data_IF_321635443700
#
_entry.id   IF_321635443700
#
_cell.length_a   1.000
_cell.length_b   1.000
_cell.length_c   1.000
_cell.angle_alpha   90.00
_cell.angle_beta   90.00
_cell.angle_gamma   90.00
#
_symmetry.space_group_name_H-M   'P 1'
#
loop_
_entity.id
_entity.type
_entity.pdbx_description
1 polymer ?
#
# COMPACT_ATOMS: atom_id res chain seq x y z
N UNK A 1 -11.43 -31.78 15.89
CA UNK A 1 -12.22 -31.97 14.86
C UNK A 1 -12.65 -30.73 14.58
N UNK A 2 -12.33 -29.44 14.91
CA UNK A 2 -12.16 -28.37 14.24
C UNK A 2 -11.00 -28.39 12.94
N UNK A 3 -9.87 -28.56 13.38
CA UNK A 3 -8.93 -28.12 12.84
C UNK A 3 -8.65 -29.56 11.86
N UNK A 4 -9.78 -30.65 11.42
CA UNK A 4 -9.97 -31.82 10.37
C UNK A 4 -11.24 -31.12 9.81
N UNK A 5 -12.13 -30.22 9.89
CA UNK A 5 -12.85 -29.84 8.95
C UNK A 5 -12.17 -28.80 7.93
N UNK A 6 -11.18 -27.68 9.13
CA UNK A 6 -10.97 -26.40 8.76
C UNK A 6 -9.93 -27.09 7.53
N UNK A 7 -8.90 -28.22 7.58
CA UNK A 7 -8.12 -28.79 6.48
C UNK A 7 -8.97 -29.39 5.17
N UNK A 8 -10.24 -30.16 5.66
CA UNK A 8 -11.04 -30.41 4.32
C UNK A 8 -11.38 -29.03 3.71
N UNK A 9 -11.73 -28.06 4.34
CA UNK A 9 -12.42 -27.32 3.31
C UNK A 9 -11.02 -26.53 2.66
N UNK A 10 -10.11 -26.42 3.10
CA UNK A 10 -8.83 -25.19 2.54
C UNK A 10 -8.26 -26.32 1.69
N UNK A 11 -8.62 -27.75 1.43
CA UNK A 11 -8.26 -28.83 -0.09
C UNK A 11 -9.27 -28.97 -0.98
N UNK A 12 -10.63 -28.25 -0.64
CA UNK A 12 -11.66 -27.94 -1.35
C UNK A 12 -11.63 -27.13 -2.17
N UNK A 13 -10.90 -26.11 -1.61
CA UNK A 13 -10.65 -24.36 -1.88
C UNK A 13 -9.58 -24.44 -3.34
N UNK A 14 -8.48 -25.22 -2.16
CA UNK A 14 -7.22 -24.86 -3.04
C UNK A 14 -7.48 -25.45 -4.29
N UNK A 15 -7.95 -26.51 -4.73
CA UNK A 15 -8.42 -27.26 -6.31
C UNK A 15 -9.38 -26.26 -6.86
N UNK A 16 -10.30 -25.64 -6.29
CA UNK A 16 -11.14 -24.81 -7.15
C UNK A 16 -10.16 -23.57 -7.30
N UNK A 17 -9.19 -23.08 -6.48
CA UNK A 17 -8.11 -21.84 -6.79
C UNK A 17 -7.18 -22.58 -7.92
N UNK A 18 -7.18 -23.70 -8.08
CA UNK A 18 -6.27 -24.36 -8.81
C UNK A 18 -6.88 -24.43 -10.66
N UNK A 19 -8.03 -25.07 -11.05
CA UNK A 19 -8.62 -25.08 -11.36
C UNK A 19 -9.46 -23.67 -12.47
N UNK A 20 -9.43 -22.77 -11.23
CA UNK A 20 -9.61 -21.47 -11.91
C UNK A 20 -8.76 -20.52 -12.10
N UNK A 21 -7.52 -21.24 -11.61
CA UNK A 21 -6.08 -20.54 -12.25
C UNK A 21 -5.70 -21.25 -13.25
N UNK A 22 -6.22 -22.26 -13.83
CA UNK A 22 -5.65 -22.65 -15.20
C UNK A 22 -6.47 -22.27 -16.61
N UNK A 23 -7.65 -22.00 -15.67
CA UNK A 23 -8.83 -21.42 -17.18
C UNK A 23 -8.14 -20.17 -17.34
N UNK A 24 -8.19 -18.93 -16.42
CA UNK A 24 -7.77 -17.23 -16.05
C UNK A 24 -5.82 -17.82 -17.29
N UNK A 25 -5.55 -18.70 -17.00
CA UNK A 25 -3.90 -18.87 -17.73
C UNK A 25 -4.43 -18.89 -19.23
N UNK A 26 -5.20 -19.60 -19.56
CA UNK A 26 -5.74 -19.98 -21.11
C UNK A 26 -6.17 -18.73 -21.75
N UNK A 27 -7.06 -18.05 -20.45
CA UNK A 27 -7.94 -16.72 -21.20
C UNK A 27 -6.96 -15.75 -20.98
N UNK A 28 -5.40 -15.58 -20.47
CA UNK A 28 -5.07 -14.36 -20.21
C UNK A 28 -4.69 -13.65 -21.63
N UNK A 29 -4.43 -14.37 -22.86
CA UNK A 29 -4.15 -13.71 -23.92
C UNK A 29 -5.53 -12.60 -24.38
N UNK A 30 -6.30 -12.85 -24.34
CA UNK A 30 -7.71 -12.70 -24.57
C UNK A 30 -8.31 -11.28 -23.83
N UNK A 31 -7.27 -11.19 -22.60
CA UNK A 31 -8.19 -10.41 -21.94
C UNK A 31 -6.99 -9.16 -20.96
N UNK A 32 -5.71 -9.77 -21.35
CA UNK A 32 -4.75 -8.66 -21.13
C UNK A 32 -3.51 -8.49 -22.17
N UNK A 33 -3.35 -7.29 -22.34
CA UNK A 33 -1.90 -6.64 -23.26
C UNK A 33 -0.91 -7.08 -22.88
N UNK A 34 -0.65 -7.48 -21.70
CA UNK A 34 0.59 -7.52 -20.66
C UNK A 34 0.13 -8.19 -19.53
N UNK A 35 0.58 -9.51 -19.16
CA UNK A 35 0.69 -9.92 -17.93
C UNK A 35 2.47 -10.34 -17.63
N UNK A 36 2.77 -9.88 -16.33
CA UNK A 36 4.20 -9.87 -15.64
C UNK A 36 3.74 -11.14 -14.33
N UNK A 37 4.64 -12.23 -14.44
CA UNK A 37 4.20 -12.94 -13.01
C UNK A 37 5.68 -13.16 -12.62
N UNK A 38 6.08 -13.11 -11.42
CA UNK A 38 7.05 -12.94 -10.65
C UNK A 38 7.02 -13.30 -9.90
N UNK A 39 7.80 -14.71 -9.11
CA UNK A 39 8.24 -15.35 -7.84
C UNK A 39 8.98 -14.62 -6.71
N UNK A 40 8.74 -13.74 -6.18
CA UNK A 40 9.67 -13.28 -5.33
C UNK A 40 9.93 -14.38 -4.40
N UNK A 41 11.26 -13.87 -3.70
CA UNK A 41 12.04 -15.05 -3.07
C UNK A 41 11.36 -14.27 -1.12
N UNK A 42 10.40 -13.62 -0.86
CA UNK A 42 9.48 -13.61 0.30
C UNK A 42 8.46 -13.19 -0.54
N UNK A 43 7.02 -13.19 0.50
CA UNK A 43 6.06 -12.34 0.53
C UNK A 43 6.24 -11.07 0.61
N UNK A 44 5.00 -10.08 0.19
CA UNK A 44 5.28 -8.72 0.08
C UNK A 44 3.50 -8.00 0.63
N UNK A 45 3.78 -7.87 1.76
CA UNK A 45 2.68 -7.10 2.41
C UNK A 45 2.50 -5.64 1.68
N UNK A 46 3.10 -5.05 1.14
CA UNK A 46 3.13 -3.72 0.68
C UNK A 46 4.03 -3.85 -0.77
N UNK A 47 3.21 -2.62 -1.50
CA UNK A 47 3.76 -2.46 -3.03
C UNK A 47 3.28 -0.81 -3.28
N UNK A 48 4.20 -0.40 -4.01
CA UNK A 48 3.79 0.94 -4.22
C UNK A 48 4.82 1.19 -5.51
N UNK A 49 4.35 1.96 -6.91
CA UNK A 49 5.49 2.46 -7.63
C UNK A 49 5.79 3.53 -7.42
N UNK A 50 7.05 3.69 -7.46
CA UNK A 50 7.79 5.07 -7.37
C UNK A 50 7.82 6.26 -8.81
N UNK A 51 7.43 7.43 -8.34
CA UNK A 51 6.66 7.52 -9.49
C UNK A 51 7.85 7.93 -10.93
N UNK A 52 9.30 7.52 -10.49
CA UNK A 52 10.31 8.05 -12.10
C UNK A 52 10.45 7.26 -12.78
N UNK A 53 10.52 6.92 -14.10
CA UNK A 53 10.74 6.42 -15.12
C UNK A 53 11.76 6.83 -15.42
N UNK A 54 12.73 5.66 -16.29
CA UNK A 54 13.80 6.22 -17.15
C UNK A 54 13.95 5.31 -18.44
N UNK A 55 14.30 5.76 -20.12
CA UNK A 55 13.59 5.61 -20.83
C UNK A 55 15.24 5.63 -21.60
N UNK A 56 15.33 4.46 -21.76
CA UNK A 56 17.23 4.12 -22.38
C UNK A 56 16.77 4.06 -23.92
N UNK A 57 18.04 5.22 -24.25
CA UNK A 57 17.73 5.49 -25.93
C UNK A 57 17.81 4.29 -26.38
N UNK A 58 17.13 4.04 -27.98
CA UNK A 58 17.15 3.10 -28.74
C UNK A 58 16.60 1.81 -28.40
N UNK A 59 16.02 1.46 -26.93
CA UNK A 59 15.10 0.78 -26.40
C UNK A 59 13.73 0.88 -26.34
N UNK A 60 12.72 -0.21 -26.52
CA UNK A 60 11.53 -0.20 -26.43
C UNK A 60 10.98 -0.56 -25.22
N UNK A 61 11.55 -0.27 -24.53
CA UNK A 61 11.04 -0.45 -23.05
C UNK A 61 11.37 0.90 -21.58
N UNK A 62 10.76 0.96 -21.16
CA UNK A 62 10.83 1.77 -19.72
C UNK A 62 11.39 1.29 -18.70
N UNK A 63 12.35 1.60 -17.74
CA UNK A 63 12.59 1.19 -16.28
C UNK A 63 11.83 1.99 -15.90
N UNK A 64 10.75 0.83 -14.96
CA UNK A 64 10.20 1.90 -13.73
C UNK A 64 10.62 1.10 -12.56
N UNK A 65 10.03 1.67 -11.58
CA UNK A 65 10.68 0.79 -9.82
C UNK A 65 9.57 1.11 -9.06
N UNK A 66 9.30 -0.37 -8.69
CA UNK A 66 8.70 -0.70 -7.45
C UNK A 66 9.22 -0.22 -5.94
N UNK A 67 8.53 0.14 -4.73
CA UNK A 67 8.80 -0.47 -3.10
C UNK A 67 7.82 -1.04 -3.06
N UNK A 68 8.31 -2.57 -2.30
CA UNK A 68 8.08 -4.10 -1.52
C UNK A 68 8.98 -3.75 -0.23
N UNK A 69 8.14 -4.97 0.46
CA UNK A 69 8.83 -5.29 1.52
C UNK A 69 8.79 -6.91 1.52
N UNK A 70 9.11 -7.51 2.87
CA UNK A 70 9.02 -8.73 3.27
C UNK A 70 8.43 -9.03 4.06
N UNK A 71 8.20 -10.04 4.38
CA UNK A 71 7.15 -10.36 5.25
C UNK A 71 7.91 -12.19 5.35
N UNK A 72 8.73 -12.68 6.50
CA UNK A 72 9.47 -13.77 6.33
C UNK A 72 8.78 -14.80 7.35
N UNK A 73 9.23 -15.85 7.90
CA UNK A 73 9.32 -16.81 8.93
C UNK A 73 10.55 -16.70 10.07
N UNK A 74 10.95 -15.83 10.33
CA UNK A 74 12.07 -15.40 11.49
C UNK A 74 13.44 -15.27 10.75
N UNK A 75 13.35 -14.62 9.29
CA UNK A 75 14.37 -14.86 8.59
C UNK A 75 14.78 -13.22 8.73
N UNK A 76 15.67 -12.36 8.13
CA UNK A 76 16.05 -11.13 8.28
C UNK A 76 15.13 -10.28 7.40
N UNK A 77 14.06 -9.50 7.41
CA UNK A 77 13.51 -8.73 7.21
C UNK A 77 14.18 -7.37 6.12
N UNK A 78 13.59 -7.09 4.52
CA UNK A 78 13.72 -6.00 4.14
C UNK A 78 12.82 -5.00 3.55
N UNK A 79 13.43 -3.58 3.50
CA UNK A 79 12.57 -3.03 2.69
C UNK A 79 13.14 -2.86 1.22
N UNK A 80 12.43 -3.06 0.49
CA UNK A 80 12.90 -3.30 -1.20
C UNK A 80 12.85 -2.35 -2.10
N UNK A 81 13.65 -2.18 -2.95
CA UNK A 81 13.57 -0.95 -4.16
C UNK A 81 13.92 -2.40 -5.47
N UNK A 82 12.71 -2.85 -6.12
CA UNK A 82 12.59 -3.11 -7.39
C UNK A 82 12.82 -2.77 -8.31
N UNK A 83 13.21 -2.98 -9.72
CA UNK A 83 13.15 -1.98 -11.20
C UNK A 83 11.88 -2.91 -12.06
N UNK A 84 11.50 -2.94 -12.58
CA UNK A 84 10.45 -3.40 -13.98
C UNK A 84 10.64 -2.76 -15.41
N UNK A 85 10.99 -3.58 -16.07
CA UNK A 85 11.04 -3.66 -17.64
C UNK A 85 9.78 -3.62 -18.45
N UNK A 86 9.00 -2.06 -18.61
CA UNK A 86 7.49 -2.20 -19.13
C UNK A 86 7.97 -1.74 -20.40
N UNK A 87 7.25 -2.38 -21.62
CA UNK A 87 7.14 -1.90 -22.85
C UNK A 87 6.47 -0.31 -22.91
N UNK A 88 7.23 0.32 -24.10
CA UNK A 88 7.02 1.64 -24.15
C UNK A 88 5.25 1.75 -25.11
N UNK A 89 4.61 2.48 -25.09
CA UNK A 89 3.24 2.83 -25.61
C UNK A 89 3.76 2.63 -26.90
N UNK A 90 4.56 2.80 -27.84
CA UNK A 90 4.90 2.81 -29.13
C UNK A 90 5.63 1.36 -29.48
N UNK A 91 5.93 0.51 -28.42
CA UNK A 91 6.16 -1.10 -29.03
C UNK A 91 5.44 -1.57 -29.46
N UNK A 92 5.82 -2.55 -30.25
CA UNK A 92 5.07 -2.98 -31.37
C UNK A 92 4.62 -5.01 -30.59
N UNK A 93 3.50 -5.08 -30.47
CA UNK A 93 3.29 -6.11 -29.98
C UNK A 93 2.69 -7.06 -30.83
N UNK A 94 3.90 -7.93 -30.84
CA UNK A 94 3.49 -9.54 -31.42
C UNK A 94 2.63 -10.72 -31.12
N UNK A 95 1.36 -10.78 -31.20
CA UNK A 95 0.44 -11.71 -30.90
C UNK A 95 0.84 -13.07 -31.63
N UNK A 96 2.14 -12.99 -32.40
CA UNK A 96 2.33 -14.35 -33.38
C UNK A 96 3.56 -14.89 -32.26
N UNK A 97 4.37 -14.50 -31.79
CA UNK A 97 4.98 -14.76 -30.53
C UNK A 97 5.04 -15.84 -29.53
N UNK A 98 5.00 -16.92 -29.42
CA UNK A 98 4.94 -18.39 -28.66
C UNK A 98 5.80 -18.20 -28.00
N UNK A 99 5.95 -17.84 -26.86
CA UNK A 99 7.32 -18.34 -25.37
C UNK A 99 7.53 -19.50 -25.32
N UNK A 100 8.06 -20.62 -25.61
CA UNK A 100 8.36 -21.83 -25.13
C UNK A 100 8.99 -21.91 -24.56
N UNK A 101 9.06 -21.47 -23.54
CA UNK A 101 10.32 -21.39 -22.19
C UNK A 101 8.58 -20.89 -21.29
N UNK A 102 8.16 -19.95 -21.13
CA UNK A 102 6.97 -19.80 -20.77
C UNK A 102 5.23 -20.48 -20.99
N UNK A 103 5.56 -20.74 -22.21
CA UNK A 103 4.39 -21.66 -22.29
C UNK A 103 3.27 -20.71 -22.95
N UNK A 104 3.28 -19.19 -23.01
CA UNK A 104 2.84 -18.13 -23.28
C UNK A 104 2.61 -17.32 -24.99
N UNK A 105 1.33 -17.18 -25.29
CA UNK A 105 1.26 -16.32 -26.53
C UNK A 105 1.38 -14.77 -26.05
N UNK A 106 2.08 -14.11 -27.18
CA UNK A 106 1.49 -12.70 -26.72
C UNK A 106 2.45 -11.69 -26.24
N UNK A 107 3.10 -11.01 -26.72
CA UNK A 107 4.14 -10.02 -26.02
C UNK A 107 4.46 -8.95 -26.87
N UNK A 108 5.20 -7.70 -26.08
CA UNK A 108 5.67 -6.82 -27.25
C UNK A 108 6.94 -6.98 -26.80
N UNK A 109 7.12 -7.06 -28.71
CA UNK A 109 9.18 -7.06 -29.12
C UNK A 109 9.83 -8.24 -28.45
N UNK A 110 10.94 -7.58 -28.27
CA UNK A 110 12.19 -7.94 -27.47
C UNK A 110 11.74 -8.31 -25.91
N UNK A 111 11.01 -7.71 -25.26
CA UNK A 111 10.99 -7.17 -24.41
C UNK A 111 10.79 -8.42 -23.09
N UNK A 112 11.74 -9.17 -21.99
CA UNK A 112 11.43 -10.71 -21.40
C UNK A 112 11.20 -10.34 -19.67
N UNK A 113 10.06 -8.85 -20.06
CA UNK A 113 9.60 -8.90 -18.83
C UNK A 113 10.11 -8.73 -17.33
N UNK A 114 11.13 -8.09 -17.84
CA UNK A 114 12.24 -8.72 -16.43
C UNK A 114 11.94 -7.54 -14.92
N UNK A 115 11.73 -8.23 -13.72
CA UNK A 115 11.96 -7.98 -12.56
C UNK A 115 13.18 -7.95 -12.00
N UNK A 116 13.78 -6.91 -11.19
CA UNK A 116 15.41 -7.21 -10.65
C UNK A 116 15.57 -6.41 -9.31
N UNK A 117 15.89 -7.04 -8.06
CA UNK A 117 16.07 -5.94 -6.92
C UNK A 117 17.32 -5.49 -7.19
N UNK A 118 17.12 -4.34 -6.97
CA UNK A 118 18.01 -2.92 -6.95
C UNK A 118 18.49 -2.80 -5.50
N UNK A 119 18.37 -2.55 -4.71
CA UNK A 119 18.02 -1.78 -3.21
C UNK A 119 17.38 -3.37 -1.96
N UNK A 120 18.16 -3.65 -1.08
CA UNK A 120 17.86 -4.08 -0.36
C UNK A 120 17.98 -3.26 1.30
N UNK A 121 17.59 -2.72 1.74
CA UNK A 121 17.98 -2.64 3.51
C UNK A 121 16.98 -2.80 4.88
N UNK A 122 18.11 -3.33 5.42
CA UNK A 122 17.41 -4.29 6.94
C UNK A 122 16.38 -3.53 7.64
N UNK A 123 15.31 -4.09 7.65
CA UNK A 123 14.07 -3.94 8.78
C UNK A 123 14.26 -4.62 9.78
N UNK A 124 13.53 -3.95 10.78
CA UNK A 124 13.64 -4.72 12.13
C UNK A 124 11.90 -4.98 12.08
N UNK A 125 11.61 -6.41 11.54
CA UNK A 125 10.18 -7.00 11.64
C UNK A 125 10.07 -6.82 9.82
N UNK A 126 8.52 -7.60 9.89
CA UNK A 126 8.07 -7.29 8.17
C UNK A 126 7.74 -5.78 8.17
N UNK A 127 7.59 -5.53 6.89
CA UNK A 127 7.05 -4.30 6.73
C UNK A 127 5.29 -4.29 6.13
N UNK A 128 5.00 -3.57 7.22
CA UNK A 128 3.49 -3.99 7.08
C UNK A 128 3.06 -3.01 6.06
N UNK A 129 3.36 -1.83 5.61
CA UNK A 129 3.30 -0.53 4.53
C UNK A 129 4.36 0.04 4.35
N UNK A 130 4.90 0.17 3.16
CA UNK A 130 5.82 1.08 2.99
C UNK A 130 5.33 2.17 1.78
N UNK A 131 5.57 3.86 2.39
CA UNK A 131 5.02 4.90 1.24
C UNK A 131 5.96 5.45 0.64
N UNK A 132 6.27 6.34 -0.32
CA UNK A 132 7.40 7.25 -0.58
C UNK A 132 6.37 8.73 -0.13
N UNK A 133 7.72 9.42 0.06
CA UNK A 133 7.08 10.88 0.01
C UNK A 133 6.92 11.63 -1.27
N UNK A 134 5.79 11.95 -1.14
CA UNK A 134 5.33 13.16 -3.16
C UNK A 134 6.44 13.71 -3.40
N UNK A 135 6.86 15.03 -2.56
CA UNK A 135 8.04 16.01 -2.52
C UNK A 135 9.32 15.45 -2.63
N UNK A 136 9.62 14.46 -1.98
CA UNK A 136 10.94 13.50 -2.24
C UNK A 136 10.87 12.17 -2.33
N UNK A 137 10.77 11.44 -3.41
CA UNK A 137 10.13 9.70 -3.67
C UNK A 137 11.64 8.78 -2.93
N UNK A 138 12.56 9.49 -2.81
CA UNK A 138 14.25 9.01 -1.91
C UNK A 138 13.38 8.80 -0.54
N UNK A 139 12.90 9.84 -0.38
CA UNK A 139 12.36 9.24 1.25
C UNK A 139 11.43 8.18 1.54
N UNK A 140 11.38 7.40 2.28
CA UNK A 140 10.07 6.00 2.13
C UNK A 140 9.97 5.87 3.62
N UNK A 141 8.98 5.71 4.42
CA UNK A 141 8.17 5.61 5.35
C UNK A 141 7.39 3.95 5.81
N UNK A 142 8.19 3.23 6.45
CA UNK A 142 7.17 2.50 6.85
C UNK A 142 7.14 2.09 7.82
N UNK A 143 5.83 0.84 8.16
CA UNK A 143 4.90 0.40 9.07
C UNK A 143 5.53 -0.67 9.53
N UNK A 144 6.34 -0.98 10.95
CA UNK A 144 6.46 -2.37 11.22
C UNK A 144 5.48 -3.18 12.17
N UNK A 145 6.02 -4.04 12.93
CA UNK A 145 5.11 -4.71 13.88
C UNK A 145 5.21 -4.55 15.15
N UNK A 146 5.66 -3.33 15.39
CA UNK A 146 5.73 -2.70 16.82
C UNK A 146 5.11 -1.24 16.82
N UNK A 147 5.53 -0.60 17.64
CA UNK A 147 4.95 0.92 17.73
C UNK A 147 5.65 1.57 16.45
N UNK A 148 6.96 1.62 16.27
CA UNK A 148 7.33 2.83 16.04
C UNK A 148 7.20 2.60 14.23
N UNK A 149 7.04 4.11 13.52
CA UNK A 149 7.06 4.45 12.39
C UNK A 149 8.63 4.50 11.69
N UNK A 150 9.19 3.93 10.67
CA UNK A 150 10.63 3.93 10.42
C UNK A 150 10.37 5.13 9.01
N UNK A 151 12.07 5.59 8.77
CA UNK A 151 12.02 6.31 7.64
C UNK A 151 13.32 6.29 6.97
N UNK A 152 13.36 5.90 6.21
CA UNK A 152 14.60 5.78 5.03
C UNK A 152 15.04 6.30 4.22
N UNK A 153 16.13 7.26 3.72
CA UNK A 153 16.54 7.57 2.72
C UNK A 153 17.01 6.96 1.91
N UNK A 154 16.51 5.89 0.78
CA UNK A 154 17.76 4.83 -0.21
C UNK A 154 18.56 5.10 -0.51
N UNK A 155 19.09 6.52 -0.54
CA UNK A 155 20.21 7.34 -1.14
C UNK A 155 21.53 7.04 -0.92
N UNK A 156 21.22 6.79 1.00
CA UNK A 156 21.88 7.04 2.17
C UNK A 156 22.32 5.82 1.87
N UNK A 157 22.00 4.84 1.70
CA UNK A 157 21.65 3.62 2.42
C UNK A 157 22.75 2.29 1.14
N UNK A 158 23.84 1.23 1.26
CA UNK A 158 23.95 0.53 0.52
C UNK A 158 22.84 -0.41 -0.42
N UNK A 159 23.38 -0.01 -1.76
CA UNK A 159 22.42 -1.29 -2.39
C UNK A 159 22.38 -2.80 -1.58
N UNK A 160 23.46 -3.20 -1.30
CA UNK A 160 22.96 -4.48 -0.69
C UNK A 160 23.06 -4.14 1.30
N UNK A 161 22.44 -5.20 1.81
CA UNK A 161 22.02 -4.98 3.61
C UNK A 161 23.47 -5.73 4.02
N UNK A 162 23.51 -4.66 5.10
CA UNK A 162 24.66 -5.32 6.14
C UNK A 162 24.16 -6.64 6.77
N UNK A 163 25.50 -7.65 6.55
CA UNK A 163 25.69 -8.94 6.92
C UNK A 163 25.35 -9.14 8.23
N UNK A 164 25.66 -7.89 9.26
CA UNK A 164 24.94 -8.08 10.80
C UNK A 164 23.10 -8.31 10.75
N UNK A 165 22.82 -7.62 9.49
CA UNK A 165 21.28 -7.23 9.79
C UNK A 165 20.60 -6.37 10.77
N UNK A 166 21.59 -5.13 11.09
CA UNK A 166 21.36 -4.42 11.90
C UNK A 166 20.41 -3.33 11.00
N UNK A 167 19.21 -2.80 11.24
CA UNK A 167 18.02 -1.76 10.87
C UNK A 167 18.67 -0.36 11.11
N UNK A 168 19.04 0.27 10.77
CA UNK A 168 19.75 2.10 10.54
C UNK A 168 18.62 2.70 10.29
N UNK A 169 17.56 3.07 10.48
CA UNK A 169 16.78 4.00 10.10
C UNK A 169 16.95 5.72 10.05
N UNK A 170 16.79 6.36 9.17
CA UNK A 170 17.41 7.93 9.10
C UNK A 170 16.60 8.61 10.04
N UNK A 171 15.21 7.77 10.03
CA UNK A 171 14.65 8.48 11.78
C UNK A 171 13.57 7.70 11.81
N UNK A 172 13.14 7.67 13.65
CA UNK A 172 12.35 6.68 14.03
C UNK A 172 11.03 7.78 14.56
N UNK A 173 10.03 7.47 13.88
CA UNK A 173 8.82 8.01 14.78
C UNK A 173 8.36 7.51 15.91
N UNK A 174 8.12 8.29 16.82
CA UNK A 174 6.87 7.69 18.08
C UNK A 174 5.55 8.30 18.35
N UNK A 175 4.64 7.35 18.85
CA UNK A 175 3.73 8.00 19.55
C UNK A 175 3.04 6.94 19.73
N UNK A 176 2.63 5.78 18.88
CA UNK A 176 1.69 4.41 19.03
C UNK A 176 2.40 3.60 20.05
N UNK A 177 1.53 3.00 20.52
CA UNK A 177 1.41 1.86 21.38
C UNK A 177 1.50 0.39 20.63
N UNK A 178 1.28 0.51 19.39
CA UNK A 178 0.82 -1.25 19.36
C UNK A 178 1.18 -0.55 17.59
N UNK A 179 1.48 -2.02 16.82
CA UNK A 179 1.46 -1.91 15.44
C UNK A 179 0.93 -1.46 14.25
N UNK A 180 0.32 -1.29 13.39
CA UNK A 180 -0.10 -0.81 12.14
C UNK A 180 -0.66 -0.89 10.93
N UNK A 181 -1.52 -0.37 10.30
CA UNK A 181 -1.22 -0.63 8.40
C UNK A 181 -1.35 0.98 7.68
N UNK A 182 -2.17 1.65 8.18
CA UNK A 182 -2.70 2.91 7.85
C UNK A 182 -1.36 3.36 7.78
N UNK A 183 -0.81 4.32 6.63
CA UNK A 183 0.31 5.27 6.47
C UNK A 183 -0.17 6.20 4.99
N UNK A 184 0.17 7.51 5.39
CA UNK A 184 -0.25 8.39 4.27
C UNK A 184 0.52 9.89 4.44
N UNK A 185 0.62 10.15 3.38
CA UNK A 185 2.28 11.17 3.41
C UNK A 185 1.29 12.36 3.08
N UNK A 186 1.18 13.97 3.35
CA UNK A 186 0.50 15.06 2.72
C UNK A 186 1.07 15.40 1.54
N UNK A 187 0.63 15.56 0.35
CA UNK A 187 1.48 15.83 -1.33
C UNK A 187 0.89 17.10 -0.86
N UNK A 188 0.72 17.92 -0.13
CA UNK A 188 0.72 19.42 0.36
C UNK A 188 1.27 19.85 1.27
N UNK A 189 2.04 19.48 1.90
CA UNK A 189 2.99 19.91 3.02
C UNK A 189 3.92 18.78 3.35
N UNK A 190 5.24 19.31 2.80
CA UNK A 190 6.54 18.03 2.80
C UNK A 190 6.83 17.77 4.22
N UNK A 191 6.68 16.56 4.35
CA UNK A 191 7.46 15.91 5.36
C UNK A 191 6.74 15.48 6.47
N UNK A 192 5.05 16.07 5.96
CA UNK A 192 3.59 15.65 7.00
C UNK A 192 3.27 13.98 6.52
N UNK A 193 3.10 13.30 7.68
CA UNK A 193 2.95 11.61 7.67
C UNK A 193 1.78 11.92 8.59
N UNK A 194 0.83 10.62 8.09
CA UNK A 194 -0.13 9.92 9.11
C UNK A 194 0.35 8.87 9.23
N UNK A 195 -0.06 8.04 10.71
CA UNK A 195 -0.10 6.11 10.22
C UNK A 195 -1.38 6.35 11.24
N UNK A 196 -1.65 4.94 10.92
CA UNK A 196 -3.17 4.16 11.73
C UNK A 196 -2.49 3.33 12.48
N UNK A 197 -3.25 2.71 13.53
CA UNK A 197 -2.98 1.63 14.59
C UNK A 197 -3.79 0.92 15.71
N UNK A 198 -3.40 -0.43 15.75
CA UNK A 198 -3.99 -0.98 16.22
C UNK A 198 -4.66 -0.58 18.04
N UNK A 199 -3.52 0.46 18.62
CA UNK A 199 -4.21 1.32 19.68
C UNK A 199 -5.07 2.02 19.63
N UNK A 200 -5.62 2.21 18.55
CA UNK A 200 -7.13 3.34 18.21
C UNK A 200 -6.46 4.47 18.09
N UNK A 201 -5.24 4.83 17.81
CA UNK A 201 -5.16 6.06 17.57
C UNK A 201 -4.59 6.54 16.40
N UNK A 202 -4.65 7.60 15.57
CA UNK A 202 -3.90 8.13 14.47
C UNK A 202 -2.73 8.92 14.75
N UNK A 203 -1.18 8.71 14.70
CA UNK A 203 -0.74 9.69 15.12
C UNK A 203 -0.26 10.74 13.98
N UNK A 204 0.27 11.81 14.10
CA UNK A 204 0.90 12.85 12.85
C UNK A 204 1.94 13.46 13.27
N UNK A 205 3.18 13.31 12.18
CA UNK A 205 4.52 13.68 12.67
C UNK A 205 4.87 14.93 11.41
N UNK A 206 5.87 15.45 11.84
CA UNK A 206 6.37 16.69 10.78
C UNK A 206 7.48 16.27 10.79
N UNK A 207 8.47 15.27 9.72
CA UNK A 207 9.40 15.32 9.71
C UNK A 207 10.73 16.62 9.20
N UNK A 208 10.15 18.04 8.92
CA UNK A 208 10.78 18.79 8.11
C UNK A 208 10.77 19.47 9.69
N UNK A 209 10.45 19.66 10.23
CA UNK A 209 10.95 20.82 11.55
C UNK A 209 11.98 20.01 12.71
N UNK A 210 12.57 18.65 12.15
CA UNK A 210 13.41 17.87 13.41
C UNK A 210 14.58 19.05 13.06
N UNK A 211 15.39 18.76 14.15
CA UNK A 211 17.12 19.26 14.42
C UNK A 211 17.49 18.22 13.64
N UNK A 212 18.64 18.29 12.60
CA UNK A 212 19.35 17.68 11.77
C UNK A 212 20.26 16.53 13.15
N UNK A 213 20.40 15.98 14.46
CA UNK A 213 21.03 15.76 15.45
C UNK A 213 20.14 15.12 15.94
N UNK A 214 19.21 14.48 15.76
CA UNK A 214 18.08 13.46 16.49
C UNK A 214 17.98 12.69 15.24
N UNK A 215 17.74 10.97 15.14
CA UNK A 215 17.14 10.29 14.90
C UNK A 215 15.80 10.10 15.35
N UNK A 216 15.05 10.78 16.42
CA UNK A 216 13.93 9.94 17.40
C UNK A 216 12.99 10.94 16.92
N UNK A 217 11.69 11.44 16.78
CA UNK A 217 10.82 12.19 16.42
C UNK A 217 9.45 11.81 16.90
N UNK A 218 9.21 12.23 18.35
CA UNK A 218 7.80 11.90 18.53
C UNK A 218 6.82 13.15 17.67
N UNK A 219 5.51 12.13 17.91
CA UNK A 219 4.59 12.42 17.36
C UNK A 219 4.00 14.13 18.03
N UNK A 220 3.90 14.81 16.68
CA UNK A 220 3.16 16.21 16.94
C UNK A 220 1.76 16.49 17.35
N UNK A 221 0.60 15.40 16.91
CA UNK A 221 -0.58 15.10 16.82
C UNK A 221 -0.81 13.47 17.34
N UNK A 222 -1.81 13.45 18.08
CA UNK A 222 -2.39 11.96 18.34
C UNK A 222 -3.98 11.95 18.41
N UNK A 223 -4.45 12.03 17.37
CA UNK A 223 -5.60 11.94 17.13
C UNK A 223 -6.71 10.37 17.78
N UNK A 224 -7.52 10.60 19.13
CA UNK A 224 -8.15 9.62 19.50
C UNK A 224 -9.49 9.62 19.66
N UNK A 225 -10.26 10.04 17.95
CA UNK A 225 -11.99 10.02 18.42
C UNK A 225 -12.06 7.85 17.78
N UNK A 226 -11.51 7.37 17.30
CA UNK A 226 -11.79 6.45 17.36
C UNK A 226 -11.82 5.51 17.91
N UNK A 227 -12.84 4.29 18.44
CA UNK A 227 -13.05 3.78 19.63
C UNK A 227 -12.87 1.71 19.35
N UNK A 228 -12.11 1.28 17.78
CA UNK A 228 -11.50 0.17 18.12
C UNK A 228 -10.10 0.55 17.08
N UNK A 229 -9.48 -0.35 16.69
CA UNK A 229 -8.46 -0.77 15.60
C UNK A 229 -8.62 0.24 14.70
N UNK A 230 -7.67 0.98 14.34
CA UNK A 230 -7.84 2.00 13.16
C UNK A 230 -7.19 1.34 12.21
N UNK A 231 -7.55 1.19 10.60
CA UNK A 231 -6.95 0.51 9.85
C UNK A 231 -6.68 1.33 9.06
N UNK A 232 -6.58 2.63 8.29
CA UNK A 232 -6.46 3.05 7.45
C UNK A 232 -6.27 4.13 7.65
N UNK A 233 -5.39 5.60 7.04
CA UNK A 233 -5.49 6.78 7.13
C UNK A 233 -5.06 7.35 5.50
N UNK A 234 -5.69 8.29 5.63
CA UNK A 234 -5.53 9.48 4.31
C UNK A 234 -5.64 10.80 3.65
N UNK A 235 -4.63 10.99 3.49
CA UNK A 235 -4.72 12.76 3.44
C UNK A 235 -5.31 13.39 2.43
N UNK A 236 -6.36 14.19 2.30
CA UNK A 236 -7.26 14.70 1.53
C UNK A 236 -6.17 15.14 0.05
N UNK A 237 -6.07 15.26 -1.34
CA UNK A 237 -4.87 15.39 -2.19
C UNK A 237 -4.64 17.05 -2.79
N UNK A 238 -5.91 17.69 -2.47
CA UNK A 238 -6.06 19.16 -2.32
C UNK A 238 -6.25 19.75 -1.54
N UNK A 239 -6.90 19.82 -0.41
CA UNK A 239 -6.59 20.29 1.15
C UNK A 239 -5.64 19.90 2.17
N UNK A 240 -4.91 21.02 2.36
CA UNK A 240 -3.60 20.26 2.86
C UNK A 240 -3.84 19.83 4.77
N UNK A 241 -5.06 20.54 5.04
CA UNK A 241 -5.40 20.38 6.62
C UNK A 241 -6.86 19.25 6.84
N UNK A 242 -7.12 18.64 5.60
CA UNK A 242 -7.79 17.80 5.35
C UNK A 242 -7.38 15.99 5.51
N UNK A 243 -8.40 15.29 6.25
CA UNK A 243 -7.80 13.86 6.64
C UNK A 243 -9.15 13.25 6.62
N UNK A 244 -8.87 11.59 6.29
CA UNK A 244 -9.77 10.64 5.91
C UNK A 244 -9.41 9.65 6.96
N UNK A 245 -9.94 8.84 7.62
CA UNK A 245 -9.68 7.52 8.69
C UNK A 245 -11.24 6.64 8.75
N UNK A 246 -10.27 5.20 9.12
CA UNK A 246 -11.68 4.28 8.65
C UNK A 246 -11.07 2.98 10.11
N UNK A 247 -11.58 2.25 10.11
CA UNK A 247 -11.39 1.57 11.42
C UNK A 247 -12.71 0.72 11.80
N UNK A 248 -12.02 -0.32 12.58
CA UNK A 248 -13.23 -1.47 13.10
C UNK A 248 -14.16 -1.22 13.96
N UNK A 249 -14.51 0.12 14.16
CA UNK A 249 -15.57 0.50 14.81
C UNK A 249 -16.79 1.08 13.50
N UNK A 250 -16.64 0.83 12.51
CA UNK A 250 -17.36 0.83 11.15
C UNK A 250 -17.61 2.16 10.51
N UNK A 251 -16.91 3.10 11.26
CA UNK A 251 -16.94 4.51 10.91
C UNK A 251 -15.83 5.31 9.94
N UNK A 252 -16.25 5.66 8.86
CA UNK A 252 -15.26 7.08 8.56
C UNK A 252 -15.63 8.29 8.77
N UNK A 253 -14.18 8.70 9.60
CA UNK A 253 -13.97 10.14 10.05
C UNK A 253 -13.31 10.63 8.97
N UNK A 254 -13.94 11.87 9.25
CA UNK A 254 -13.02 13.14 8.60
C UNK A 254 -12.35 14.04 9.49
N UNK A 255 -11.50 14.84 9.37
CA UNK A 255 -10.70 15.58 10.30
C UNK A 255 -10.24 16.55 9.83
N UNK A 256 -10.03 17.57 10.52
CA UNK A 256 -9.06 19.24 10.06
C UNK A 256 -8.11 19.29 11.33
N UNK A 257 -6.84 19.39 10.56
CA UNK A 257 -5.54 19.78 11.68
C UNK A 257 -5.74 20.93 12.25
N UNK A 258 -6.64 21.86 11.75
CA UNK A 258 -6.86 23.32 11.80
C UNK A 258 -7.56 23.24 13.59
N UNK A 259 -8.71 22.25 13.69
CA UNK A 259 -9.03 21.88 14.80
C UNK A 259 -8.30 22.01 16.21
N UNK A 260 -8.61 22.34 17.10
CA UNK A 260 -8.05 22.19 18.83
C UNK A 260 -8.36 21.06 19.15
N UNK A 261 -9.49 20.34 18.73
CA UNK A 261 -10.04 19.18 19.40
C UNK A 261 -9.41 17.77 18.61
N UNK A 262 -9.13 16.77 18.76
CA UNK A 262 -7.92 16.03 18.37
C UNK A 262 -8.88 14.56 18.96
N UNK A 263 -9.47 14.37 19.72
CA UNK A 263 -10.84 13.52 20.17
C UNK A 263 -12.61 13.18 19.54
N UNK A 264 -12.81 14.22 18.89
CA UNK A 264 -13.38 14.58 17.99
C UNK A 264 -13.09 15.09 16.80
N UNK A 265 -13.75 14.26 15.27
CA UNK A 265 -13.86 14.25 13.85
C UNK A 265 -14.52 15.48 13.52
N UNK A 266 -14.16 16.16 12.80
CA UNK A 266 -15.31 17.43 11.65
C UNK A 266 -16.51 16.44 11.64
N UNK A 267 -16.44 15.23 10.87
CA UNK A 267 -17.42 14.53 10.47
C UNK A 267 -16.66 12.92 10.80
N UNK A 268 -18.45 12.48 11.86
CA UNK A 268 -18.11 11.15 11.73
C UNK A 268 -19.34 10.44 10.73
N UNK A 269 -19.17 8.85 10.32
CA UNK A 269 -20.10 8.37 9.47
C UNK A 269 -19.97 7.07 9.48
N UNK A 270 -20.99 6.63 10.33
CA UNK A 270 -21.67 5.07 10.64
C UNK A 270 -21.60 4.53 8.97
N UNK A 271 -20.30 4.16 8.47
CA UNK A 271 -19.91 3.71 6.64
C UNK A 271 -20.49 2.33 6.12
N UNK A 272 -20.38 1.22 7.22
CA UNK A 272 -20.40 -0.06 6.76
C UNK A 272 -21.43 -0.60 7.86
N UNK A 273 -21.61 -1.96 8.10
CA UNK A 273 -22.04 -2.81 9.09
C UNK A 273 -20.81 -3.60 9.46
N UNK A 274 -19.72 -3.66 9.27
CA UNK A 274 -18.72 -4.63 9.15
C UNK A 274 -17.46 -3.61 9.47
N UNK A 275 -16.40 -3.87 9.57
CA UNK A 275 -14.90 -3.72 9.79
C UNK A 275 -14.76 -2.37 8.55
N UNK A 276 -14.14 -1.44 8.64
CA UNK A 276 -13.97 -0.70 7.30
C UNK A 276 -12.10 -0.72 6.93
N UNK A 277 -11.73 -1.06 6.48
CA UNK A 277 -9.98 -1.88 6.26
C UNK A 277 -9.18 -0.67 5.25
N UNK A 278 -10.01 0.30 4.53
CA UNK A 278 -9.41 1.35 3.41
C UNK A 278 -10.42 2.42 2.82
N UNK A 279 -9.32 3.49 2.67
CA UNK A 279 -10.31 4.41 2.07
C UNK A 279 -9.13 4.97 0.83
N UNK A 280 -9.79 5.67 0.16
CA UNK A 280 -9.16 6.67 -1.03
C UNK A 280 -9.68 8.06 -1.17
N UNK A 281 -9.16 8.99 -1.12
CA UNK A 281 -9.70 9.79 -2.28
C UNK A 281 -9.44 10.33 -3.53
N UNK A 282 -10.54 10.80 -4.19
CA UNK A 282 -10.17 10.62 -6.09
C UNK A 282 -9.36 12.29 -6.03
N UNK A 283 -8.45 11.20 -7.17
CA UNK A 283 -7.09 12.86 -7.64
C UNK A 283 -7.75 13.81 -8.38
N UNK A 284 -9.19 13.77 -8.66
CA UNK A 284 -9.62 14.49 -9.91
C UNK A 284 -10.68 14.82 -9.43
N UNK A 285 -11.40 14.70 -7.99
CA UNK A 285 -12.74 15.30 -7.67
C UNK A 285 -12.64 14.83 -6.21
N UNK A 286 -12.33 16.42 -5.69
CA UNK A 286 -12.41 17.04 -4.51
C UNK A 286 -13.43 16.25 -3.13
N UNK A 287 -13.96 15.95 -3.81
CA UNK A 287 -15.37 15.90 -2.79
C UNK A 287 -16.04 14.26 -2.87
N UNK A 288 -14.92 13.61 -3.59
CA UNK A 288 -15.48 12.01 -3.91
C UNK A 288 -14.10 11.48 -2.87
N UNK A 289 -14.93 10.30 -1.89
CA UNK A 289 -13.72 9.04 -1.64
C UNK A 289 -14.00 8.05 -1.62
N UNK A 290 -13.67 6.36 -1.81
CA UNK A 290 -14.51 5.21 -1.21
C UNK A 290 -13.57 4.48 -0.50
N UNK A 291 -14.31 3.48 -0.02
CA UNK A 291 -14.11 3.13 1.30
C UNK A 291 -14.51 1.34 1.45
N UNK A 292 -13.56 0.44 1.74
CA UNK A 292 -13.02 -1.07 1.44
C UNK A 292 -13.38 -1.45 2.77
N UNK A 293 -14.43 -2.50 3.08
CA UNK A 293 -14.82 -3.17 4.62
C UNK A 293 -14.72 -4.97 4.28
N UNK A 294 -15.10 -5.07 5.77
CA UNK A 294 -15.57 -6.80 5.73
C UNK A 294 -16.97 -6.66 5.67
N UNK A 295 -17.60 -6.45 5.40
CA UNK A 295 -19.61 -6.41 5.55
C UNK A 295 -19.48 -7.46 4.33
N UNK A 296 -18.48 -8.15 3.42
CA UNK A 296 -19.36 -8.89 2.21
C UNK A 296 -17.99 -10.11 2.48
N UNK A 297 -18.04 -11.10 3.53
CA UNK A 297 -17.47 -12.08 3.26
C UNK A 297 -18.12 -13.16 2.74
N UNK A 298 -17.64 -13.61 1.46
CA UNK A 298 -18.25 -13.83 0.34
C UNK A 298 -17.14 -14.21 -0.69
N UNK A 299 -16.81 -15.47 -0.96
CA UNK A 299 -15.41 -16.03 -1.62
C UNK A 299 -16.61 -16.14 -2.99
N UNK A 300 -16.16 -15.46 -4.41
CA UNK A 300 -17.00 -15.02 -5.10
C UNK A 300 -17.15 -14.42 -6.06
N UNK A 301 -16.42 -13.87 -7.54
CA UNK A 301 -16.72 -12.73 -8.39
C UNK A 301 -18.13 -11.78 -7.46
N UNK A 302 -17.77 -10.81 -7.36
CA UNK A 302 -18.91 -9.96 -7.06
C UNK A 302 -18.67 -8.40 -7.67
N UNK A 303 -19.20 -8.61 -9.12
CA UNK A 303 -18.75 -6.77 -9.74
C UNK A 303 -19.43 -5.71 -8.80
N UNK A 304 -19.02 -4.63 -8.55
CA UNK A 304 -19.09 -3.30 -8.36
C UNK A 304 -20.79 -3.50 -8.73
N UNK A 305 -21.46 -3.51 -7.15
CA UNK A 305 -22.98 -3.37 -7.27
C UNK A 305 -23.14 -2.87 -5.95
N UNK A 306 -23.87 -1.61 -5.69
CA UNK A 306 -24.19 -0.59 -4.78
C UNK A 306 -23.12 0.41 -4.71
N UNK A 307 -23.69 1.42 -5.37
CA UNK A 307 -22.97 3.22 -4.54
C UNK A 307 -23.82 3.24 -3.12
N UNK A 308 -23.68 3.50 -1.92
CA UNK A 308 -24.76 3.92 -1.39
C UNK A 308 -24.10 5.48 -1.06
N UNK A 309 -25.30 6.58 -1.64
CA UNK A 309 -24.71 7.88 -1.75
C UNK A 309 -24.43 8.11 -0.67
N UNK A 310 -23.87 9.03 0.43
CA UNK A 310 -24.26 9.98 1.26
C UNK A 310 -23.86 11.29 1.41
N UNK A 311 -24.87 12.23 1.32
CA UNK A 311 -24.67 13.74 0.70
C UNK A 311 -24.82 13.85 2.69
N UNK A 312 -23.77 14.38 3.11
CA UNK A 312 -23.84 15.29 4.12
C UNK A 312 -22.52 16.82 4.66
N UNK A 313 -23.36 17.91 4.26
CA UNK A 313 -22.88 18.90 3.31
C UNK A 313 -22.33 19.11 1.81
N UNK A 314 -21.81 19.72 1.70
CA UNK A 314 -20.92 20.11 0.76
C UNK A 314 -20.28 18.41 0.28
N UNK A 315 -19.88 17.43 1.26
CA UNK A 315 -19.30 16.16 0.66
C UNK A 315 -19.84 15.35 0.22
N UNK A 316 -19.62 14.67 -0.72
CA UNK A 316 -19.99 13.57 -1.51
C UNK A 316 -19.41 12.16 -0.90
N UNK A 317 -19.73 11.71 -0.19
CA UNK A 317 -18.97 10.19 0.11
C UNK A 317 -19.79 9.12 -1.03
N UNK A 318 -19.11 8.50 -1.73
CA UNK A 318 -19.22 7.53 -2.82
C UNK A 318 -18.85 5.99 -1.53
N UNK A 319 -19.28 5.19 -0.60
CA UNK A 319 -18.98 4.12 -0.56
C UNK A 319 -19.28 3.24 -1.60
N UNK A 320 -17.83 3.29 -2.00
CA UNK A 320 -17.46 2.73 -3.38
C UNK A 320 -16.51 1.53 -3.34
N UNK A 321 -17.01 0.13 -3.52
CA UNK A 321 -16.31 -1.12 -3.66
C UNK A 321 -15.23 -1.17 -4.34
N UNK A 322 -14.05 -1.27 -3.76
CA UNK A 322 -12.77 -1.29 -4.05
C UNK A 322 -12.52 -3.11 -3.39
N UNK A 323 -11.64 -3.85 -4.19
CA UNK A 323 -11.28 -4.97 -4.23
C UNK A 323 -9.80 -4.56 -4.45
N UNK A 324 -8.65 -4.61 -3.52
CA UNK A 324 -7.18 -4.52 -3.72
C UNK A 324 -7.24 -6.13 -3.59
#
# INVERSE_FOLDING_TARGET
MADKEGVFDDAVEERVINEEYKIWKKNSPFLYDLVMTHALEWPSLTAQWLPDVSRPEGKDFSVHRLVLGTHTSDEQNHLVIASVQLPNDDAQFDASHYDSEKGEFGGFGSVSGKIEIEIKMNHEGEVNRARYMPQNPCIIATKTPTSDVLVFDYTKHPSKPDPSGECTPDLRLRGHQKEGYGLSWNPNLSGCLLSASDDHTICMWDISAVPKEGKIVDAKTIFTGHTAVVEDVSWHLLHESLFGSVADDQKLMIWDTRSNNTSKPSHAVDAHTAEVNCLSFNPYSEFILATGSADKVGFGNTLLKHSNHYKQGDLYCSATKLLF
#
